data_IF_158874735887
#
_entry.id   IF_158874735887
#
_cell.length_a   1.000
_cell.length_b   1.000
_cell.length_c   1.000
_cell.angle_alpha   90.00
_cell.angle_beta   90.00
_cell.angle_gamma   90.00
#
_symmetry.space_group_name_H-M   'P 1'
#
loop_
_entity.id
_entity.type
_entity.pdbx_description
1 polymer ?
#
# COMPACT_ATOMS: atom_id res chain seq x y z
N UNK A 1 -1.78 6.55 -14.03
CA UNK A 1 -2.63 7.11 -13.24
C UNK A 1 -3.59 6.24 -13.08
N UNK A 2 -3.87 6.16 -11.58
CA UNK A 2 -5.11 5.50 -11.31
C UNK A 2 -5.60 5.73 -10.21
N UNK A 3 -6.58 6.36 -9.61
CA UNK A 3 -7.21 6.62 -8.53
C UNK A 3 -8.09 5.82 -8.72
N UNK A 4 -8.35 4.67 -7.13
CA UNK A 4 -8.94 4.11 -6.92
C UNK A 4 -10.35 4.28 -5.79
N UNK A 5 -11.51 3.60 -5.99
CA UNK A 5 -12.96 3.76 -4.65
C UNK A 5 -13.53 2.68 -5.12
N UNK A 6 -13.31 2.17 -3.55
CA UNK A 6 -14.48 1.01 -3.34
C UNK A 6 -15.82 1.22 -2.97
N UNK A 7 -16.80 0.53 -3.26
CA UNK A 7 -18.43 0.88 -2.72
C UNK A 7 -18.26 -0.46 -1.80
N UNK A 8 -19.69 0.01 -0.98
CA UNK A 8 -20.14 -0.85 -0.40
C UNK A 8 -21.69 -0.52 0.02
N UNK A 9 -22.32 -1.43 -0.28
CA UNK A 9 -23.90 -1.01 -0.33
C UNK A 9 -24.65 0.28 -1.52
N UNK A 10 -23.42 -0.23 -2.61
CA UNK A 10 -23.94 1.03 -3.30
C UNK A 10 -23.52 2.70 -2.88
N UNK A 11 -22.38 2.87 -2.17
CA UNK A 11 -21.89 3.44 -1.20
C UNK A 11 -20.75 3.83 -1.14
N UNK A 12 -20.08 4.96 -1.62
CA UNK A 12 -18.55 5.15 -1.40
C UNK A 12 -18.03 4.59 0.26
N UNK A 13 -17.27 3.84 0.33
CA UNK A 13 -16.54 3.24 1.79
C UNK A 13 -15.01 3.42 1.62
N UNK A 14 -14.28 3.02 0.73
CA UNK A 14 -13.12 3.08 0.41
C UNK A 14 -12.27 4.13 -0.24
N UNK A 15 -11.71 4.94 -0.13
CA UNK A 15 -10.96 6.03 -1.55
C UNK A 15 -9.67 5.54 -1.22
N UNK A 16 -8.40 5.15 -2.05
CA UNK A 16 -7.01 4.72 -2.06
C UNK A 16 -6.09 5.09 -3.58
N UNK A 17 -5.31 5.32 -3.25
CA UNK A 17 -4.16 5.43 -4.02
C UNK A 17 -2.57 5.25 -3.95
N UNK A 18 -1.59 5.28 -4.55
CA UNK A 18 -0.47 6.05 -4.72
C UNK A 18 0.63 6.07 -5.65
N UNK A 19 1.25 7.01 -6.05
CA UNK A 19 2.10 6.99 -6.91
C UNK A 19 2.83 5.78 -7.11
N UNK A 20 3.69 6.13 -7.96
CA UNK A 20 4.66 4.83 -8.50
C UNK A 20 4.69 4.31 -10.13
N UNK A 21 4.23 4.90 -11.17
CA UNK A 21 4.04 4.59 -12.52
C UNK A 21 3.51 3.10 -12.89
N UNK A 22 4.50 1.93 -13.06
CA UNK A 22 3.12 0.93 -13.49
C UNK A 22 3.37 -0.04 -12.61
N UNK A 23 3.88 0.52 -11.72
CA UNK A 23 3.68 -0.39 -10.42
C UNK A 23 2.30 0.09 -9.08
N UNK A 24 1.88 1.08 -9.48
CA UNK A 24 0.53 1.54 -8.99
C UNK A 24 -0.86 0.05 -9.12
N UNK A 25 -0.71 -0.62 -9.92
CA UNK A 25 -1.67 -1.87 -9.72
C UNK A 25 -1.68 -2.43 -8.49
N UNK A 26 -0.19 -2.71 -8.41
CA UNK A 26 0.33 -3.80 -7.42
C UNK A 26 0.57 -3.39 -5.90
N UNK A 27 1.10 -2.15 -6.18
CA UNK A 27 0.48 -1.31 -4.85
C UNK A 27 -0.63 -0.98 -4.20
N UNK A 28 -1.71 -0.19 -4.71
CA UNK A 28 -3.32 -0.50 -5.01
C UNK A 28 -3.75 -2.31 -4.26
N UNK A 29 -3.46 -2.82 -4.93
CA UNK A 29 -4.04 -3.85 -4.67
C UNK A 29 -3.68 -4.77 -3.19
N UNK A 30 -2.41 -4.27 -3.01
CA UNK A 30 -1.93 -4.85 -1.66
C UNK A 30 -2.51 -4.08 -0.92
N UNK A 31 -2.71 -2.74 -0.44
CA UNK A 31 -3.51 -1.73 0.41
C UNK A 31 -4.76 -1.99 0.46
N UNK A 32 -5.53 -2.92 -0.78
CA UNK A 32 -7.17 -2.83 -0.60
C UNK A 32 -7.03 -4.63 0.33
N UNK A 33 -6.22 -5.43 -0.13
CA UNK A 33 -6.26 -6.65 0.40
C UNK A 33 -5.88 -6.47 1.87
N UNK A 34 -5.32 -5.20 2.47
CA UNK A 34 -4.90 -4.81 3.75
C UNK A 34 -5.59 -4.91 4.30
N UNK A 35 -7.05 -4.00 3.65
CA UNK A 35 -8.07 -3.47 4.70
C UNK A 35 -9.20 -4.49 4.58
N UNK A 36 -9.41 -5.28 3.45
CA UNK A 36 -10.49 -5.71 3.51
C UNK A 36 -10.60 -7.15 3.28
N UNK A 37 -8.95 -7.85 3.12
CA UNK A 37 -9.11 -9.01 3.61
C UNK A 37 -8.48 -9.49 5.25
N UNK A 38 -7.52 -8.30 5.45
CA UNK A 38 -6.39 -8.45 6.97
C UNK A 38 -7.35 -7.59 7.69
N UNK A 39 -8.60 -6.53 7.46
CA UNK A 39 -9.22 -6.10 8.45
C UNK A 39 -8.01 -4.53 8.77
N UNK A 40 -6.69 -4.45 8.54
CA UNK A 40 -6.31 -3.32 8.97
C UNK A 40 -7.50 -2.36 8.71
N UNK A 41 -6.90 -0.86 9.68
CA UNK A 41 -6.95 0.14 9.71
C UNK A 41 -6.34 1.25 8.67
N UNK A 42 -6.64 2.15 7.90
CA UNK A 42 -5.80 2.68 6.60
C UNK A 42 -4.53 3.08 6.89
N UNK A 43 -4.00 3.42 8.18
CA UNK A 43 -2.31 4.17 8.37
C UNK A 43 -1.21 2.68 8.55
N UNK A 44 -2.46 1.40 9.26
CA UNK A 44 -1.76 -0.08 9.12
C UNK A 44 -1.32 -0.29 7.76
N UNK A 45 -2.57 -0.86 7.27
CA UNK A 45 -2.30 -0.67 5.79
C UNK A 45 -1.97 -0.28 4.64
N UNK A 46 -1.41 1.15 4.81
CA UNK A 46 -0.22 1.62 3.66
C UNK A 46 0.71 1.43 4.82
N UNK A 47 1.46 0.81 5.78
CA UNK A 47 2.54 0.84 6.55
C UNK A 47 3.03 -0.45 6.39
N UNK A 48 2.17 -1.16 5.83
CA UNK A 48 2.63 -2.62 5.69
C UNK A 48 3.99 -2.55 4.71
N UNK A 49 5.11 -3.68 5.52
CA UNK A 49 6.41 -3.80 4.12
C UNK A 49 5.27 -4.58 2.43
N UNK A 50 5.97 -3.91 1.43
CA UNK A 50 5.91 -4.16 0.37
C UNK A 50 6.75 -5.02 -0.70
N UNK A 51 6.11 -5.30 -1.58
CA UNK A 51 6.51 -6.71 -2.88
C UNK A 51 6.25 -5.80 -3.89
N UNK A 52 7.06 -5.78 -5.23
CA UNK A 52 6.68 -5.14 -6.50
C UNK A 52 7.39 -6.11 -7.54
N UNK A 53 6.96 -6.76 -7.96
CA UNK A 53 7.43 -6.96 -9.41
C UNK A 53 7.85 -6.05 -10.90
N UNK A 54 8.55 -6.41 -11.17
CA UNK A 54 9.51 -5.57 -12.16
C UNK A 54 8.19 -5.61 -13.64
N UNK A 55 8.29 -4.06 -14.34
CA UNK A 55 7.47 -4.48 -15.58
C UNK A 55 7.65 -5.85 -16.47
N UNK A 56 8.57 -6.44 -16.41
CA UNK A 56 8.86 -7.31 -17.41
C UNK A 56 8.68 -9.24 -16.91
N UNK A 57 8.77 -9.13 -15.26
CA UNK A 57 8.49 -9.92 -14.11
C UNK A 57 9.83 -10.72 -13.77
N UNK A 58 10.82 -10.09 -14.41
CA UNK A 58 12.16 -10.60 -14.08
C UNK A 58 12.79 -10.12 -12.79
N UNK A 59 12.25 -9.68 -12.28
CA UNK A 59 12.65 -8.80 -10.79
C UNK A 59 11.57 -8.95 -9.76
N UNK A 60 11.72 -8.75 -8.31
CA UNK A 60 10.81 -8.91 -7.25
C UNK A 60 11.87 -7.86 -6.43
N UNK A 61 11.42 -6.92 -6.25
CA UNK A 61 12.01 -5.78 -5.36
C UNK A 61 10.53 -5.96 -3.78
N UNK A 62 11.42 -6.55 -2.75
CA UNK A 62 10.83 -6.81 -1.55
C UNK A 62 11.38 -5.93 -0.35
N UNK A 63 10.32 -5.01 0.40
CA UNK A 63 10.98 -4.50 1.72
C UNK A 63 11.96 -5.51 3.09
N UNK A 64 13.06 -5.13 3.18
CA UNK A 64 13.54 -6.09 4.24
C UNK A 64 12.25 -6.45 5.84
N UNK A 65 11.63 -5.12 5.77
CA UNK A 65 10.43 -5.24 6.75
C UNK A 65 9.87 -6.58 6.50
N UNK A 66 9.48 -7.12 4.97
CA UNK A 66 8.19 -7.70 4.77
C UNK A 66 8.61 -9.46 5.46
N UNK A 67 7.87 -10.31 6.36
CA UNK A 67 8.20 -11.48 6.36
C UNK A 67 8.75 -12.43 5.51
N UNK A 68 10.04 -13.10 5.98
CA UNK A 68 10.42 -14.13 5.46
C UNK A 68 11.65 -13.52 4.08
N UNK A 69 11.62 -12.02 4.44
CA UNK A 69 12.47 -11.12 2.88
C UNK A 69 13.77 -11.74 2.92
N UNK A 70 14.68 -11.89 4.01
CA UNK A 70 15.90 -12.07 3.88
C UNK A 70 16.10 -13.55 3.74
N UNK A 71 15.09 -14.42 3.73
CA UNK A 71 15.07 -15.73 3.45
C UNK A 71 14.85 -15.76 1.82
N UNK A 72 13.37 -15.54 1.61
CA UNK A 72 13.64 -15.44 0.20
C UNK A 72 14.73 -14.98 -0.88
N UNK A 73 15.01 -13.72 -0.31
CA UNK A 73 16.45 -13.34 -1.42
C UNK A 73 17.47 -14.47 -1.16
N UNK A 74 18.13 -14.98 -0.27
CA UNK A 74 18.77 -15.88 -0.52
C UNK A 74 18.69 -16.83 -1.43
N UNK A 75 17.36 -17.76 -1.64
CA UNK A 75 17.47 -18.60 -2.58
C UNK A 75 16.76 -17.97 -3.76
N UNK A 76 16.19 -16.92 -3.86
CA UNK A 76 15.89 -16.82 -5.63
C UNK A 76 16.76 -15.11 -5.58
N UNK A 77 17.64 -15.68 -6.52
CA UNK A 77 18.05 -14.00 -7.40
C UNK A 77 17.81 -13.09 -7.86
N UNK A 78 16.70 -13.25 -8.09
CA UNK A 78 15.98 -12.31 -8.66
C UNK A 78 14.67 -11.39 -7.86
N UNK A 79 15.05 -11.91 -6.21
CA UNK A 79 14.86 -10.86 -5.71
C UNK A 79 15.87 -9.57 -4.78
N UNK A 80 15.34 -8.38 -5.47
CA UNK A 80 15.84 -7.60 -4.84
C UNK A 80 15.59 -7.20 -2.80
N UNK A 81 16.74 -6.86 -2.42
CA UNK A 81 15.82 -6.69 -0.88
C UNK A 81 16.21 -5.23 -0.78
N UNK A 82 14.95 -4.34 -0.56
CA UNK A 82 15.06 -3.20 -0.29
C UNK A 82 15.03 -2.50 1.58
N UNK A 83 15.85 -1.57 2.03
CA UNK A 83 15.60 -0.96 3.04
C UNK A 83 14.07 -0.96 3.65
N UNK A 84 14.14 -1.06 4.66
CA UNK A 84 12.13 -0.86 5.22
C UNK A 84 12.05 0.85 4.76
N UNK A 85 10.57 0.81 3.93
CA UNK A 85 9.85 1.50 3.84
C UNK A 85 10.77 2.47 2.92
N UNK A 86 11.18 1.97 1.98
CA UNK A 86 11.88 2.42 0.84
C UNK A 86 10.84 3.00 -0.61
N UNK A 87 11.10 4.18 -0.65
CA UNK A 87 10.23 5.36 -0.85
C UNK A 87 9.85 4.71 -2.90
N UNK A 88 10.58 3.96 -2.96
CA UNK A 88 10.57 3.54 -4.37
C UNK A 88 9.59 2.76 -4.61
N UNK A 89 8.91 2.50 -3.28
CA UNK A 89 7.41 1.65 -3.37
C UNK A 89 6.35 2.20 -3.56
N UNK A 90 6.25 3.47 -3.94
CA UNK A 90 5.23 4.67 -4.21
C UNK A 90 5.08 4.91 -2.51
N UNK A 91 3.89 5.58 -2.51
CA UNK A 91 3.86 7.06 -1.19
C UNK A 91 1.61 6.58 -1.64
N UNK A 92 1.72 5.90 -0.83
CA UNK A 92 -0.14 5.30 -0.92
C UNK A 92 -0.78 6.48 0.56
N UNK A 93 -1.82 6.44 -0.43
CA UNK A 93 -3.03 7.47 1.01
C UNK A 93 -4.01 6.37 0.90
N UNK A 94 -5.19 5.89 2.17
CA UNK A 94 -5.66 5.51 2.22
C UNK A 94 -7.40 6.25 3.00
N UNK A 95 -8.57 6.60 3.00
CA UNK A 95 -9.68 6.80 3.51
C UNK A 95 -10.45 5.81 3.99
N UNK A 96 -10.75 5.40 4.67
CA UNK A 96 -12.51 4.65 5.33
C UNK A 96 -13.14 5.69 5.60
N UNK A 97 -14.56 5.47 5.04
CA UNK A 97 -15.66 6.05 5.34
C UNK A 97 -16.79 5.28 6.14
N UNK A 98 -16.74 5.48 7.47
CA UNK A 98 -17.10 4.80 8.23
C UNK A 98 -18.79 5.10 8.34
N UNK A 99 -19.39 6.11 8.51
CA UNK A 99 -20.43 6.77 8.22
C UNK A 99 -20.27 8.56 8.39
N UNK A 100 -21.89 8.83 7.60
CA UNK A 100 -21.48 10.49 7.84
C UNK A 100 -20.55 11.57 8.73
N UNK A 101 -19.93 12.11 7.91
CA UNK A 101 -18.78 12.68 9.08
C UNK A 101 -17.58 12.02 10.25
N UNK A 102 -17.94 10.93 9.63
CA UNK A 102 -17.04 9.79 10.16
C UNK A 102 -16.18 8.70 9.52
N UNK A 103 -14.68 8.88 9.40
CA UNK A 103 -13.63 8.56 9.10
C UNK A 103 -12.79 8.19 9.60
N UNK A 104 -11.82 7.00 8.70
CA UNK A 104 -10.44 6.78 9.60
C UNK A 104 -9.49 7.11 7.89
N UNK A 105 -8.06 8.01 8.23
CA UNK A 105 -7.79 7.85 6.86
C UNK A 105 -5.89 7.37 7.67
N UNK A 106 -5.42 7.10 6.20
CA UNK A 106 -3.71 6.93 7.05
C UNK A 106 -2.51 7.43 5.40
N UNK A 107 -1.62 7.99 5.52
CA UNK A 107 -1.11 8.29 5.07
C UNK A 107 0.60 7.19 4.66
N UNK A 108 1.23 7.41 3.82
CA UNK A 108 2.44 6.31 3.83
C UNK A 108 3.19 6.36 4.65
N UNK A 109 4.30 6.06 5.54
CA UNK A 109 5.66 6.61 5.80
C UNK A 109 6.86 6.31 5.23
N UNK A 110 6.42 6.11 4.00
CA UNK A 110 7.20 5.99 2.85
C UNK A 110 7.78 7.60 2.58
N UNK A 111 7.08 8.70 2.66
CA UNK A 111 6.07 10.27 2.43
C UNK A 111 6.32 10.82 3.93
N UNK A 112 6.44 12.28 3.17
CA UNK A 112 6.04 13.45 3.78
C UNK A 112 4.91 13.81 4.44
N UNK A 113 4.06 13.23 3.75
CA UNK A 113 2.67 13.32 4.35
C UNK A 113 2.52 13.59 5.77
N UNK A 114 1.14 13.66 5.55
CA UNK A 114 -0.23 13.42 6.78
C UNK A 114 -1.93 13.30 6.72
N UNK A 115 -2.07 12.76 7.71
CA UNK A 115 -3.79 13.30 8.19
C UNK A 115 -4.20 14.47 8.75
N UNK A 116 -4.98 15.31 8.20
CA UNK A 116 -5.23 16.50 9.17
C UNK A 116 -7.25 16.26 8.88
N UNK A 117 -7.24 16.51 10.36
CA UNK A 117 -9.21 16.69 10.29
C UNK A 117 -9.16 18.01 10.18
N UNK A 118 -10.32 18.61 9.23
CA UNK A 118 -10.86 19.87 9.81
C UNK A 118 -11.48 19.87 10.43
N UNK A 119 -11.99 21.19 11.52
CA UNK A 119 -13.08 21.05 12.05
C UNK A 119 -14.43 22.05 11.71
#
# INVERSE_FOLDING_TARGET
>A
LIPAMATREGRPWLLYGSMGGDGQPQLQSQVLINIVDHGLDPAAAVARPRIRFSPDGSKVSVEASYPSAGEIARYDPAVELLPAAHHSLGHAQAIVIDGPGQWRAGFDPRSDGSVEMAD
#
